data_IF_120215193435
#
_entry.id   IF_120215193435
#
_cell.length_a   1.000
_cell.length_b   1.000
_cell.length_c   1.000
_cell.angle_alpha   90.00
_cell.angle_beta   90.00
_cell.angle_gamma   90.00
#
_symmetry.space_group_name_H-M   'P 1'
#
loop_
_entity.id
_entity.type
_entity.pdbx_description
1 polymer ?
#
# COMPACT_ATOMS: atom_id res chain seq x y z
N UNK A 1 -15.24 11.61 25.46
CA UNK A 1 -13.83 10.98 25.14
C UNK A 1 -14.03 11.04 23.07
N UNK A 2 -13.62 12.68 23.39
CA UNK A 2 -13.24 12.81 21.66
C UNK A 2 -12.16 11.96 21.07
N UNK A 3 -12.41 10.80 20.32
CA UNK A 3 -11.70 10.23 19.54
C UNK A 3 -10.37 11.97 18.50
N UNK A 4 -9.22 11.60 19.11
CA UNK A 4 -8.53 12.78 18.67
C UNK A 4 -8.36 12.21 16.54
N UNK A 5 -8.55 12.92 16.16
CA UNK A 5 -8.50 13.14 14.45
C UNK A 5 -6.82 12.35 14.32
N UNK A 6 -7.09 10.82 13.76
CA UNK A 6 -5.87 9.78 13.65
C UNK A 6 -5.86 10.47 11.75
N UNK A 7 -4.57 11.08 11.18
CA UNK A 7 -4.02 11.34 10.55
C UNK A 7 -3.78 10.00 10.01
N UNK A 8 -4.02 10.35 7.98
CA UNK A 8 -4.08 9.13 7.75
C UNK A 8 -2.56 9.26 6.85
N UNK A 9 -1.75 8.25 6.67
CA UNK A 9 -0.64 8.85 5.84
C UNK A 9 -0.94 7.88 4.64
N UNK A 10 -0.64 8.17 3.85
CA UNK A 10 -0.44 7.39 2.58
C UNK A 10 1.24 7.31 2.27
N UNK A 11 1.51 6.22 1.92
CA UNK A 11 3.48 6.09 1.28
C UNK A 11 3.09 5.45 0.00
N UNK A 12 3.98 5.83 -0.75
CA UNK A 12 4.13 4.51 -2.23
C UNK A 12 5.51 3.37 -1.85
N UNK A 13 5.24 2.79 -1.49
CA UNK A 13 6.19 1.24 -1.54
C UNK A 13 6.82 0.60 -2.73
N UNK A 14 6.21 0.81 -3.75
CA UNK A 14 6.70 0.81 -5.43
C UNK A 14 5.72 1.35 -6.22
N UNK A 15 6.53 1.65 -7.04
CA UNK A 15 5.90 2.08 -8.45
C UNK A 15 6.82 1.83 -9.61
N UNK A 16 6.25 1.82 -10.90
CA UNK A 16 7.19 1.75 -11.99
C UNK A 16 7.11 2.97 -12.97
N UNK A 17 7.97 3.10 -13.63
CA UNK A 17 7.59 4.48 -14.44
C UNK A 17 6.89 3.80 -15.47
N UNK A 18 7.19 2.70 -16.41
CA UNK A 18 7.18 1.90 -17.63
C UNK A 18 5.29 1.55 -17.57
N UNK A 19 5.26 0.79 -16.30
CA UNK A 19 3.40 0.64 -16.03
C UNK A 19 2.89 1.51 -14.93
N UNK A 20 1.32 1.44 -15.07
CA UNK A 20 0.65 2.57 -14.57
C UNK A 20 0.32 1.51 -13.45
N UNK A 21 0.38 0.98 -12.84
CA UNK A 21 0.65 0.23 -11.41
C UNK A 21 1.42 0.36 -9.70
N UNK A 22 0.83 0.75 -8.61
CA UNK A 22 1.66 1.44 -7.90
C UNK A 22 0.87 0.25 -6.78
N UNK A 23 2.21 -0.39 -5.73
CA UNK A 23 1.75 -0.43 -4.34
C UNK A 23 2.13 0.62 -3.20
N UNK A 24 0.89 0.62 -2.62
CA UNK A 24 0.54 1.99 -1.61
C UNK A 24 0.33 0.98 -0.31
N UNK A 25 1.17 1.36 1.00
CA UNK A 25 0.69 1.31 2.56
C UNK A 25 -0.21 2.92 2.72
N UNK A 26 -1.54 2.55 3.51
CA UNK A 26 -2.28 3.15 4.36
C UNK A 26 -1.76 3.09 5.76
N UNK A 27 -0.99 4.05 6.25
CA UNK A 27 -0.53 4.08 7.86
C UNK A 27 -2.12 4.83 8.47
N UNK A 28 -1.88 4.77 9.57
CA UNK A 28 -2.50 5.77 10.82
C UNK A 28 -1.31 6.55 11.30
N UNK A 29 -1.33 7.64 11.07
CA UNK A 29 -0.18 8.27 12.01
C UNK A 29 -0.44 8.78 13.28
N UNK A 30 0.15 8.37 14.65
CA UNK A 30 -0.13 8.48 16.08
C UNK A 30 0.48 9.95 16.40
N UNK A 31 0.22 10.53 17.13
CA UNK A 31 0.55 11.15 18.12
C UNK A 31 2.22 11.20 18.28
N UNK A 32 2.64 10.22 18.56
CA UNK A 32 4.17 10.13 18.94
C UNK A 32 4.84 10.22 17.33
N UNK A 33 4.48 10.27 16.54
CA UNK A 33 5.00 10.52 14.76
C UNK A 33 5.25 9.24 14.41
N UNK A 34 4.29 7.80 15.12
CA UNK A 34 4.91 6.38 14.52
C UNK A 34 3.96 6.24 13.39
N UNK A 35 3.87 5.96 12.17
CA UNK A 35 2.86 5.09 11.45
C UNK A 35 2.82 3.81 11.97
N UNK A 36 1.33 3.48 11.89
CA UNK A 36 1.28 1.74 11.77
C UNK A 36 0.48 1.64 10.96
N UNK A 37 0.81 1.04 9.92
CA UNK A 37 0.13 0.39 8.73
C UNK A 37 -1.19 -0.34 9.26
N UNK A 38 -2.12 -0.41 8.62
CA UNK A 38 -3.29 -0.90 8.66
C UNK A 38 -4.07 -1.23 7.16
N UNK A 39 -3.31 -0.81 6.18
CA UNK A 39 -4.15 -1.40 4.63
C UNK A 39 -2.95 -1.33 4.02
N UNK A 40 -2.76 -2.14 2.80
CA UNK A 40 -1.70 -2.44 1.77
C UNK A 40 -2.94 -2.40 0.43
N UNK A 41 -2.56 -1.64 -0.76
CA UNK A 41 -3.11 -1.36 -1.84
C UNK A 41 -2.41 -1.72 -3.26
N UNK A 42 -3.05 -2.79 -4.14
CA UNK A 42 -1.99 -2.44 -5.14
C UNK A 42 -3.51 -1.58 -6.40
N UNK A 43 -2.84 -0.38 -7.21
CA UNK A 43 -3.91 0.08 -7.87
C UNK A 43 -2.99 0.59 -9.20
N UNK A 44 -4.02 1.59 -10.09
CA UNK A 44 -3.50 2.00 -10.96
C UNK A 44 -3.29 3.57 -10.39
N UNK A 45 -2.51 4.27 -10.19
CA UNK A 45 -2.63 5.95 -9.91
C UNK A 45 -4.29 6.29 -10.93
N UNK A 46 -5.11 7.18 -10.08
CA UNK A 46 -6.51 7.44 -9.95
C UNK A 46 -7.77 6.88 -9.98
N UNK A 47 -7.23 5.20 -10.02
CA UNK A 47 -8.67 4.52 -10.17
C UNK A 47 -8.59 3.76 -8.48
N UNK A 48 -9.49 3.05 -9.25
CA UNK A 48 -9.81 1.95 -7.17
C UNK A 48 -8.69 0.78 -7.16
N UNK A 49 -8.42 0.35 -6.66
CA UNK A 49 -7.27 -0.75 -6.22
C UNK A 49 -8.01 -1.42 -6.73
N UNK A 50 -6.97 -2.48 -7.33
CA UNK A 50 -7.13 -3.96 -7.85
C UNK A 50 -7.50 -4.77 -6.80
N UNK A 51 -6.32 -4.82 -5.84
CA UNK A 51 -6.24 -5.54 -4.47
C UNK A 51 -5.75 -4.67 -3.36
N UNK A 52 -6.49 -5.23 -2.21
CA UNK A 52 -6.33 -4.55 -0.96
C UNK A 52 -6.33 -6.03 0.18
N UNK A 53 -4.93 -5.21 0.77
CA UNK A 53 -4.54 -6.51 2.03
C UNK A 53 -4.53 -5.79 3.22
N UNK A 54 -4.36 -6.28 4.48
CA UNK A 54 -4.03 -6.21 5.89
C UNK A 54 -2.19 -6.44 5.73
N UNK A 55 -2.06 -7.36 4.71
CA UNK A 55 -0.54 -8.04 4.58
C UNK A 55 0.14 -7.35 3.65
N UNK A 56 1.18 -6.82 3.68
CA UNK A 56 2.32 -6.34 2.98
C UNK A 56 2.71 -7.35 1.90
N UNK A 57 2.67 -8.85 2.40
CA UNK A 57 3.59 -9.67 1.87
C UNK A 57 2.63 -9.89 0.95
N UNK A 58 0.82 -10.19 1.36
CA UNK A 58 0.42 -10.65 0.32
C UNK A 58 0.16 -9.74 -1.10
N UNK A 59 0.40 -8.40 -0.33
CA UNK A 59 -0.32 -7.38 -1.44
C UNK A 59 1.22 -6.98 -2.39
N UNK A 60 2.46 -7.47 -1.83
CA UNK A 60 3.46 -7.24 -2.80
C UNK A 60 3.62 -8.94 -3.82
N UNK A 61 2.85 -10.06 -3.30
CA UNK A 61 2.77 -11.65 -4.06
C UNK A 61 1.77 -11.48 -5.02
N UNK A 62 0.33 -10.48 -4.86
CA UNK A 62 -0.37 -9.77 -5.58
C UNK A 62 0.18 -9.18 -6.94
N UNK A 63 1.38 -8.32 -6.51
CA UNK A 63 1.78 -7.32 -7.67
C UNK A 63 2.69 -8.18 -8.30
N UNK A 64 3.86 -8.82 -8.22
CA UNK A 64 4.43 -10.02 -8.17
C UNK A 64 3.72 -11.00 -9.49
N UNK A 65 2.52 -11.40 -9.16
CA UNK A 65 1.95 -12.16 -9.85
C UNK A 65 1.22 -11.29 -11.28
N UNK A 66 0.97 -9.96 -10.75
CA UNK A 66 0.37 -9.41 -11.87
C UNK A 66 0.93 -8.75 -12.93
N UNK A 67 2.42 -8.57 -12.60
CA UNK A 67 3.54 -8.07 -13.29
C UNK A 67 4.31 -9.52 -14.05
N UNK A 68 4.12 -10.50 -13.83
CA UNK A 68 4.57 -11.79 -14.30
C UNK A 68 6.12 -12.23 -13.78
N UNK A 69 6.49 -11.74 -12.71
CA UNK A 69 7.64 -11.52 -11.89
C UNK A 69 7.58 -13.00 -11.37
N UNK A 70 9.51 -13.26 -10.85
CA UNK A 70 9.08 -14.28 -9.98
C UNK A 70 9.07 -13.82 -8.10
N UNK A 71 8.94 -14.74 -7.69
CA UNK A 71 8.58 -14.75 -6.50
C UNK A 71 9.94 -13.85 -5.40
N UNK A 72 9.39 -12.82 -4.88
CA UNK A 72 10.54 -11.84 -4.02
C UNK A 72 11.46 -11.31 -4.68
N UNK A 73 10.84 -11.07 -5.85
CA UNK A 73 11.71 -10.04 -6.86
C UNK A 73 11.02 -8.57 -6.49
N UNK A 74 9.88 -7.95 -5.46
CA UNK A 74 9.54 -6.98 -5.23
C UNK A 74 9.79 -6.66 -3.49
#
# INVERSE_FOLDING_TARGET
MSKAIQAVEIRCCWSCEELPVELLELSFKEPSGFCRPFRYEVRIPGEEPLYQSESEYAARRYLEMLLALPAGHL
#
